data_IF_192962005649
#
_entry.id   IF_192962005649
#
_cell.length_a   1.000
_cell.length_b   1.000
_cell.length_c   1.000
_cell.angle_alpha   90.00
_cell.angle_beta   90.00
_cell.angle_gamma   90.00
#
_symmetry.space_group_name_H-M   'P 1'
#
loop_
_entity.id
_entity.type
_entity.pdbx_description
1 polymer ?
#
# COMPACT_ATOMS: atom_id res chain seq x y z
N UNK A 1 5.86 34.52 -1.67
CA UNK A 1 5.80 33.12 -2.48
C UNK A 1 4.28 33.76 -3.06
N UNK A 2 4.20 33.44 -3.95
CA UNK A 2 2.55 34.26 -4.57
C UNK A 2 1.62 32.88 -4.91
N UNK A 3 0.58 33.16 -4.72
CA UNK A 3 -0.25 32.28 -4.71
C UNK A 3 -0.37 31.33 -6.09
N UNK A 4 0.68 30.34 -6.34
CA UNK A 4 0.31 29.31 -7.00
C UNK A 4 -0.68 28.17 -6.58
N UNK A 5 -1.89 28.90 -5.67
CA UNK A 5 -2.95 27.12 -5.87
C UNK A 5 -2.99 26.84 -7.18
N UNK A 6 -2.09 25.77 -7.14
CA UNK A 6 -2.13 24.98 -9.23
C UNK A 6 -3.57 24.64 -9.14
N UNK A 7 -4.15 25.29 -10.11
CA UNK A 7 -4.76 24.65 -10.80
C UNK A 7 -5.20 23.07 -10.80
N UNK A 8 -5.77 22.01 -10.69
CA UNK A 8 -6.28 20.72 -10.28
C UNK A 8 -5.73 20.27 -11.65
N UNK A 9 -4.77 19.13 -11.35
CA UNK A 9 -3.74 18.20 -12.54
C UNK A 9 -5.26 17.46 -13.02
N UNK A 10 -6.48 17.22 -12.37
CA UNK A 10 -7.52 16.56 -13.15
C UNK A 10 -8.48 17.20 -14.04
N UNK A 11 -8.11 16.95 -15.51
CA UNK A 11 -9.35 17.24 -16.70
C UNK A 11 -9.99 15.97 -17.00
N UNK A 12 -10.72 16.75 -17.96
CA UNK A 12 -11.66 15.49 -18.52
C UNK A 12 -10.82 14.09 -19.37
N UNK A 13 -9.78 14.91 -19.77
CA UNK A 13 -8.84 12.94 -20.64
C UNK A 13 -7.53 12.67 -19.46
N UNK A 14 -7.92 13.26 -18.27
CA UNK A 14 -7.03 12.60 -17.02
C UNK A 14 -7.60 13.00 -15.94
N UNK A 15 -9.02 12.20 -15.97
CA UNK A 15 -10.06 12.51 -14.37
C UNK A 15 -9.42 12.02 -13.38
N UNK A 16 -8.27 11.01 -13.50
CA UNK A 16 -7.62 10.45 -12.00
C UNK A 16 -6.18 10.94 -11.82
N UNK A 17 -5.73 12.22 -12.83
CA UNK A 17 -4.28 12.56 -12.47
C UNK A 17 -4.14 13.16 -11.09
N UNK A 18 -2.71 12.16 -10.39
CA UNK A 18 -2.29 12.92 -9.44
C UNK A 18 -1.36 13.31 -9.26
N UNK A 19 -1.13 14.71 -8.59
CA UNK A 19 0.22 15.18 -8.06
C UNK A 19 1.28 14.54 -7.77
N UNK A 20 2.80 15.23 -7.58
CA UNK A 20 3.70 13.96 -7.03
C UNK A 20 3.41 14.22 -5.48
N UNK A 21 3.00 15.23 -4.92
CA UNK A 21 2.74 14.92 -3.28
C UNK A 21 1.77 13.83 -3.22
N UNK A 22 0.35 13.93 -4.07
CA UNK A 22 -0.65 13.12 -3.38
C UNK A 22 -0.09 11.45 -4.20
N UNK A 23 0.99 11.12 -5.19
CA UNK A 23 1.48 10.07 -5.16
C UNK A 23 2.18 9.73 -4.36
N UNK A 24 3.30 10.81 -3.58
CA UNK A 24 4.24 10.26 -2.08
C UNK A 24 3.63 9.85 -1.74
N UNK A 25 2.29 10.18 -1.06
CA UNK A 25 1.11 10.26 0.24
C UNK A 25 0.94 8.81 -0.36
N UNK A 26 0.25 8.30 -1.28
CA UNK A 26 -0.71 7.55 -1.51
C UNK A 26 0.69 6.60 -1.52
N UNK A 27 1.62 6.10 -1.68
CA UNK A 27 3.14 5.66 -1.55
C UNK A 27 3.20 5.48 -0.10
N UNK A 28 3.21 6.04 0.31
CA UNK A 28 3.62 5.79 2.24
C UNK A 28 2.47 5.79 2.89
N UNK A 29 1.27 5.83 2.45
CA UNK A 29 -0.04 5.45 2.95
C UNK A 29 0.06 3.99 2.44
N UNK A 30 0.66 3.13 0.77
CA UNK A 30 -0.01 1.70 1.01
C UNK A 30 1.25 1.23 1.88
N UNK A 31 2.37 1.66 2.03
CA UNK A 31 3.49 0.75 2.52
C UNK A 31 3.33 0.91 4.53
N UNK A 32 2.66 2.03 4.87
CA UNK A 32 2.14 1.93 6.21
C UNK A 32 1.26 0.98 6.65
N UNK A 33 -0.15 0.38 5.36
CA UNK A 33 -1.11 0.02 5.51
C UNK A 33 -0.48 -1.21 5.47
N UNK A 34 0.67 -1.96 4.55
CA UNK A 34 1.04 -3.06 4.74
C UNK A 34 1.76 -3.31 5.90
N UNK A 35 2.73 -2.01 6.36
CA UNK A 35 3.27 -2.85 7.98
C UNK A 35 2.10 -2.51 9.06
N UNK A 36 0.75 -2.18 8.79
CA UNK A 36 -0.21 -2.28 9.69
C UNK A 36 -0.90 -4.13 9.58
N UNK A 37 -0.81 -4.39 8.46
CA UNK A 37 -1.73 -5.18 8.41
C UNK A 37 -0.73 -6.67 8.26
N UNK A 38 0.73 -6.49 8.31
CA UNK A 38 1.66 -7.45 8.33
C UNK A 38 1.36 -8.49 9.39
N UNK A 39 1.90 -7.85 11.17
CA UNK A 39 1.15 -8.51 12.19
C UNK A 39 0.44 -9.32 12.26
N UNK A 40 -0.76 -8.93 11.92
CA UNK A 40 -2.39 -9.66 12.04
C UNK A 40 -2.37 -10.65 11.23
N UNK A 41 -1.63 -10.96 9.88
CA UNK A 41 -1.80 -12.03 8.72
C UNK A 41 -0.80 -13.01 9.44
N UNK A 42 0.59 -12.25 9.38
CA UNK A 42 1.57 -13.54 10.16
C UNK A 42 0.68 -14.22 11.61
N UNK A 43 0.22 -13.87 12.15
CA UNK A 43 -0.36 -14.33 13.41
C UNK A 43 -1.28 -15.16 12.89
N UNK A 44 -2.29 -14.91 11.80
CA UNK A 44 -3.20 -16.03 11.16
C UNK A 44 -2.44 -16.98 10.42
N UNK A 45 -1.77 -16.83 9.44
CA UNK A 45 -0.53 -17.80 8.96
C UNK A 45 0.00 -18.81 9.89
N UNK A 46 0.36 -18.18 11.27
CA UNK A 46 1.12 -19.45 12.07
C UNK A 46 -0.40 -20.09 12.92
N UNK A 47 -1.50 -19.21 12.76
CA UNK A 47 -2.44 -20.33 13.53
C UNK A 47 -3.17 -21.18 13.24
N UNK A 48 -2.80 -20.98 11.13
CA UNK A 48 -3.65 -22.28 10.30
C UNK A 48 -2.61 -22.73 10.11
N UNK A 49 -1.48 -22.67 9.63
CA UNK A 49 -0.34 -23.79 8.82
C UNK A 49 0.77 -23.95 10.02
N UNK A 50 0.53 -23.25 11.27
CA UNK A 50 1.24 -23.65 12.35
C UNK A 50 2.75 -22.88 12.28
N UNK A 51 3.08 -22.81 13.35
CA UNK A 51 4.57 -22.50 13.95
C UNK A 51 6.03 -23.39 13.19
N UNK A 52 6.76 -23.07 12.62
CA UNK A 52 8.02 -23.03 12.20
C UNK A 52 8.81 -23.73 13.32
N UNK A 53 8.58 -24.97 13.41
CA UNK A 53 9.43 -25.81 14.53
C UNK A 53 11.41 -25.70 14.15
N UNK A 54 12.23 -24.11 14.42
CA UNK A 54 13.33 -23.99 14.77
C UNK A 54 14.06 -25.45 15.63
N UNK A 55 15.00 -25.82 14.58
CA UNK A 55 15.99 -26.89 15.77
C UNK A 55 16.55 -26.09 16.59
N UNK A 56 16.60 -24.92 17.12
CA UNK A 56 17.18 -23.55 18.21
C UNK A 56 15.97 -23.49 18.83
N UNK A 57 15.84 -23.63 19.85
CA UNK A 57 15.29 -23.00 21.46
C UNK A 57 14.50 -22.20 21.41
N UNK A 58 13.73 -21.82 20.39
CA UNK A 58 12.27 -21.38 20.20
C UNK A 58 10.78 -22.14 20.09
N UNK A 59 10.74 -22.34 20.71
CA UNK A 59 9.30 -23.83 20.48
C UNK A 59 8.04 -22.64 20.90
N UNK A 60 7.81 -22.67 19.63
CA UNK A 60 6.34 -22.03 19.80
C UNK A 60 5.41 -23.28 19.83
N UNK A 61 4.37 -22.87 20.83
CA UNK A 61 3.57 -24.00 21.09
C UNK A 61 2.22 -23.49 19.91
N UNK A 62 1.75 -24.53 19.81
CA UNK A 62 0.32 -24.14 18.68
C UNK A 62 -0.41 -23.99 19.86
N UNK A 63 -0.56 -24.27 20.90
CA UNK A 63 -1.77 -23.85 21.74
C UNK A 63 -1.36 -22.68 22.86
N UNK A 64 -0.69 -21.91 22.62
CA UNK A 64 -0.21 -20.78 23.13
C UNK A 64 -0.12 -19.99 22.60
N UNK A 65 -1.24 -19.19 22.41
CA UNK A 65 -1.52 -17.75 21.68
C UNK A 65 -0.73 -16.55 22.24
N UNK A 66 -0.12 -16.50 23.22
CA UNK A 66 1.26 -15.31 23.73
C UNK A 66 2.49 -15.25 22.47
N UNK A 67 2.43 -16.66 22.78
CA UNK A 67 3.81 -17.49 21.66
C UNK A 67 4.00 -17.04 20.23
N UNK A 68 2.59 -17.26 19.91
CA UNK A 68 2.13 -17.38 18.60
C UNK A 68 2.54 -15.31 18.33
N UNK A 69 1.83 -14.75 19.29
CA UNK A 69 1.59 -13.02 18.58
C UNK A 69 2.98 -12.73 19.04
N UNK A 70 3.98 -13.21 19.88
CA UNK A 70 5.72 -12.80 19.94
C UNK A 70 6.32 -13.11 18.23
N UNK A 71 5.98 -14.19 18.25
CA UNK A 71 6.68 -14.79 17.34
C UNK A 71 6.26 -13.70 15.86
N UNK A 72 4.91 -13.82 16.02
CA UNK A 72 4.25 -12.94 14.46
C UNK A 72 4.94 -11.53 14.10
N UNK A 73 4.77 -10.73 15.80
CA UNK A 73 5.25 -9.54 15.66
C UNK A 73 6.83 -9.51 15.54
N UNK A 74 7.54 -10.57 16.34
CA UNK A 74 9.17 -9.86 15.29
C UNK A 74 9.27 -10.47 13.56
N UNK A 75 8.81 -11.49 13.09
CA UNK A 75 8.43 -11.63 12.07
C UNK A 75 8.20 -10.51 11.05
N UNK A 76 7.16 -9.78 11.40
CA UNK A 76 6.52 -8.79 11.26
C UNK A 76 7.66 -7.36 11.34
N UNK A 77 8.98 -7.47 11.88
CA UNK A 77 9.42 -6.56 11.95
C UNK A 77 10.38 -6.33 11.51
N UNK A 78 10.92 -7.98 10.90
CA UNK A 78 12.21 -8.78 9.72
C UNK A 78 11.42 -7.98 8.75
N UNK A 79 9.94 -8.28 8.38
CA UNK A 79 9.38 -7.88 6.92
C UNK A 79 9.23 -6.44 7.00
N UNK A 80 8.87 -6.09 7.86
CA UNK A 80 9.29 -4.46 7.61
C UNK A 80 10.58 -3.95 7.16
N UNK A 81 11.12 -4.48 7.78
CA UNK A 81 13.26 -4.07 7.13
C UNK A 81 13.19 -4.49 6.07
N UNK A 82 12.97 -5.58 5.58
CA UNK A 82 12.69 -6.37 3.75
C UNK A 82 12.00 -5.52 3.18
N UNK A 83 11.14 -4.64 3.70
CA UNK A 83 10.15 -4.18 2.80
C UNK A 83 10.96 -2.56 2.64
N UNK A 84 11.87 -2.23 2.69
CA UNK A 84 12.29 -1.03 2.17
C UNK A 84 13.08 -1.35 1.43
N UNK A 85 13.90 -1.69 0.95
CA UNK A 85 14.24 -2.36 -0.57
C UNK A 85 13.44 -2.31 -2.15
N UNK A 86 11.85 -3.45 -1.26
CA UNK A 86 11.62 -3.94 -2.08
C UNK A 86 10.41 -2.54 -2.24
N UNK A 87 10.21 -1.52 -1.58
CA UNK A 87 8.96 -0.58 -1.61
C UNK A 87 10.34 0.68 -2.62
N UNK A 88 11.57 0.80 -2.51
CA UNK A 88 12.08 1.37 -3.45
C UNK A 88 12.29 0.94 -5.07
N UNK A 89 12.57 -0.24 -4.93
CA UNK A 89 12.79 -0.70 -5.97
C UNK A 89 11.38 -0.67 -6.78
N UNK A 90 10.15 -0.49 -6.15
CA UNK A 90 9.07 -0.45 -6.82
C UNK A 90 8.30 0.83 -6.83
N UNK A 91 8.70 2.03 -6.68
CA UNK A 91 8.65 3.05 -6.18
C UNK A 91 8.09 4.14 -7.89
N UNK A 92 9.00 3.71 -8.88
CA UNK A 92 9.32 4.23 -9.84
C UNK A 92 8.38 3.15 -11.20
N UNK A 93 7.99 2.24 -11.13
CA UNK A 93 7.37 1.39 -11.57
C UNK A 93 5.94 1.60 -11.02
N UNK A 94 5.69 2.05 -9.56
CA UNK A 94 4.42 2.40 -9.18
C UNK A 94 3.78 3.90 -9.70
N UNK A 95 4.54 4.52 -10.15
CA UNK A 95 4.86 5.73 -10.62
C UNK A 95 4.10 6.15 -12.27
N UNK A 96 4.86 5.35 -12.79
CA UNK A 96 4.78 5.23 -14.17
C UNK A 96 3.31 4.08 -14.61
N UNK A 97 2.75 3.32 -13.67
CA UNK A 97 1.69 3.01 -13.54
C UNK A 97 0.85 3.50 -13.61
N UNK A 98 0.77 3.95 -12.71
CA UNK A 98 -0.13 4.95 -12.09
C UNK A 98 -0.98 6.56 -13.07
N UNK A 99 0.62 6.61 -13.49
CA UNK A 99 0.27 7.66 -15.02
C UNK A 99 0.12 7.27 -15.91
N UNK A 100 -0.32 5.50 -16.62
CA UNK A 100 -0.71 5.23 -17.44
C UNK A 100 -2.29 5.23 -16.96
N UNK A 101 -2.19 4.87 -15.51
CA UNK A 101 -3.76 5.16 -14.92
C UNK A 101 -4.68 6.12 -15.13
N UNK A 102 -3.91 7.49 -14.88
CA UNK A 102 -4.55 8.36 -15.47
C UNK A 102 -5.98 8.43 -16.16
N UNK A 103 -5.75 7.82 -17.34
CA UNK A 103 -6.66 8.27 -18.31
C UNK A 103 -7.81 7.42 -18.49
N UNK A 104 -7.62 6.41 -17.37
CA UNK A 104 -9.15 5.67 -16.97
C UNK A 104 -9.84 6.16 -16.12
N UNK A 105 -11.38 6.45 -16.96
CA UNK A 105 -12.51 7.30 -15.42
C UNK A 105 -12.73 6.22 -14.62
N UNK A 106 -12.90 4.55 -14.78
CA UNK A 106 -13.37 3.53 -13.74
C UNK A 106 -12.54 3.36 -12.72
N UNK A 107 -12.62 3.57 -11.97
CA UNK A 107 -11.96 3.61 -10.34
C UNK A 107 -11.89 2.03 -10.03
N UNK A 108 -12.83 1.01 -10.60
CA UNK A 108 -12.67 -0.31 -10.35
C UNK A 108 -11.04 -0.78 -11.47
N UNK A 109 -10.95 -0.33 -12.94
CA UNK A 109 -9.65 -0.35 -12.79
C UNK A 109 -8.47 0.11 -12.22
N UNK A 110 -8.60 1.40 -11.47
CA UNK A 110 -7.05 1.81 -10.60
C UNK A 110 -7.20 0.53 -9.49
N UNK A 111 -8.42 0.35 -8.99
CA UNK A 111 -8.36 -0.64 -7.85
C UNK A 111 -7.63 -2.28 -8.01
N UNK A 112 -8.57 -2.89 -9.57
CA UNK A 112 -7.45 -4.19 -9.59
C UNK A 112 -6.34 -3.70 -10.30
N UNK A 113 -5.65 -2.89 -11.24
CA UNK A 113 -4.13 -2.83 -11.32
C UNK A 113 -3.23 -2.46 -9.94
N UNK A 114 -3.70 -1.50 -8.98
CA UNK A 114 -2.86 -1.00 -8.03
C UNK A 114 -2.70 -2.77 -6.98
N UNK A 115 -4.38 -3.27 -6.89
CA UNK A 115 -3.98 -4.98 -6.45
C UNK A 115 -3.32 -6.17 -6.93
N UNK A 116 -2.94 -6.09 -8.42
CA UNK A 116 -2.13 -6.43 -8.95
C UNK A 116 -0.32 -6.08 -8.70
N UNK A 117 -0.46 -5.07 -8.39
CA UNK A 117 0.79 -4.11 -8.28
C UNK A 117 1.28 -4.58 -6.57
N UNK A 118 -0.11 -4.81 -5.60
CA UNK A 118 0.81 -5.28 -4.35
C UNK A 118 0.57 -6.47 -4.86
N UNK A 119 -0.16 -7.44 -5.33
CA UNK A 119 0.60 -8.81 -5.32
C UNK A 119 2.04 -9.03 -5.73
N UNK A 120 2.23 -8.52 -6.58
CA UNK A 120 3.71 -8.38 -7.35
C UNK A 120 4.63 -7.99 -5.87
N UNK A 121 4.35 -6.80 -5.49
CA UNK A 121 5.38 -5.71 -4.73
C UNK A 121 5.24 -6.86 -3.32
N UNK A 122 4.73 -7.52 -2.68
CA UNK A 122 4.32 -8.39 -1.88
C UNK A 122 5.29 -9.88 -1.98
N UNK A 123 4.91 -10.00 -3.05
CA UNK A 123 6.01 -11.22 -3.36
C UNK A 123 7.07 -10.85 -3.60
N UNK A 124 7.52 -10.18 -4.30
CA UNK A 124 8.94 -9.21 -4.10
C UNK A 124 9.55 -9.29 -3.14
N UNK A 125 8.91 -9.05 -1.84
CA UNK A 125 9.53 -9.01 -0.83
C UNK A 125 9.45 -10.23 0.32
N UNK A 126 8.60 -10.91 -0.89
CA UNK A 126 8.88 -12.75 0.05
C UNK A 126 9.58 -13.22 -0.69
N UNK A 127 9.92 -12.88 -1.85
CA UNK A 127 11.40 -13.19 -1.98
C UNK A 127 12.50 -13.04 -1.22
N UNK A 128 12.59 -11.96 -1.27
CA UNK A 128 13.46 -11.58 -0.14
C UNK A 128 13.45 -11.62 0.89
N UNK A 129 12.78 -11.81 1.53
CA UNK A 129 12.28 -12.88 2.95
C UNK A 129 12.87 -14.72 2.85
N UNK A 130 12.83 -15.16 1.39
CA UNK A 130 12.80 -16.56 1.56
C UNK A 130 14.60 -15.93 1.02
N UNK A 131 15.36 -15.18 0.70
CA UNK A 131 16.65 -15.02 0.39
C UNK A 131 17.68 -15.12 1.87
N UNK A 132 16.69 -14.33 3.04
CA UNK A 132 17.60 -14.13 4.24
C UNK A 132 16.91 -15.23 5.25
N UNK A 133 15.81 -16.06 5.20
CA UNK A 133 14.97 -16.89 6.11
C UNK A 133 15.05 -18.14 5.63
N UNK A 134 15.07 -18.27 4.26
CA UNK A 134 15.21 -19.73 3.34
C UNK A 134 13.92 -20.23 3.50
N UNK A 135 13.66 -21.57 3.17
CA UNK A 135 12.42 -22.50 2.88
C UNK A 135 11.59 -21.89 4.18
N UNK A 136 11.72 -21.75 5.11
CA UNK A 136 11.24 -21.88 6.06
C UNK A 136 9.75 -20.10 5.67
N UNK A 137 10.16 -19.58 5.33
CA UNK A 137 9.57 -18.46 4.65
C UNK A 137 8.50 -18.39 4.02
N UNK A 138 8.28 -19.33 3.32
CA UNK A 138 7.47 -19.43 2.07
C UNK A 138 5.60 -19.44 3.01
N UNK A 139 5.62 -20.34 3.48
CA UNK A 139 3.50 -20.05 3.46
C UNK A 139 3.72 -18.95 5.10
N UNK A 140 4.76 -19.09 5.70
CA UNK A 140 4.50 -18.22 6.72
C UNK A 140 4.79 -16.95 6.98
N UNK A 141 5.78 -16.38 5.79
CA UNK A 141 6.06 -15.04 5.18
C UNK A 141 5.80 -14.59 4.26
N UNK A 142 5.66 -15.23 3.13
CA UNK A 142 5.38 -14.86 1.92
C UNK A 142 4.01 -14.48 1.76
N UNK A 143 3.25 -15.83 1.90
CA UNK A 143 1.32 -15.48 2.01
C UNK A 143 0.71 -14.43 2.79
N UNK A 144 1.77 -13.88 3.91
CA UNK A 144 1.17 -13.09 4.72
C UNK A 144 1.36 -11.67 3.72
N UNK A 145 2.36 -11.75 3.17
CA UNK A 145 3.11 -10.25 2.96
C UNK A 145 2.45 -10.11 1.48
N UNK A 146 2.12 -11.69 0.80
CA UNK A 146 1.61 -11.09 -0.48
C UNK A 146 0.39 -10.27 -0.28
N UNK A 147 -0.91 -10.96 0.54
CA UNK A 147 -1.51 -10.64 0.83
C UNK A 147 -2.08 -8.92 1.40
N UNK A 148 -1.11 -8.59 2.35
CA UNK A 148 -0.81 -7.59 2.89
C UNK A 148 -0.63 -6.65 1.53
N UNK A 149 -0.20 -6.57 0.47
CA UNK A 149 0.77 -5.80 -0.51
C UNK A 149 -0.61 -5.65 -1.21
N UNK A 150 -1.50 -6.68 -1.51
CA UNK A 150 -2.81 -7.17 -2.40
C UNK A 150 -4.10 -6.44 -1.41
N UNK A 151 -3.89 -6.02 -0.61
CA UNK A 151 -5.01 -5.59 0.11
C UNK A 151 -4.94 -4.01 0.72
N UNK A 152 -3.29 -3.88 1.30
CA UNK A 152 -2.98 -2.38 1.14
C UNK A 152 -3.58 -1.14 -0.14
N UNK A 153 -2.21 -1.72 -0.98
CA UNK A 153 -2.44 -1.08 -2.37
C UNK A 153 -3.51 0.01 -2.68
N UNK A 154 -4.95 -1.18 -2.80
CA UNK A 154 -5.96 -0.64 -3.43
C UNK A 154 -6.78 0.01 -2.53
N UNK A 155 -6.24 0.09 -1.25
CA UNK A 155 -6.93 0.61 -0.17
C UNK A 155 -6.60 2.13 -0.13
N UNK A 156 -5.02 2.05 0.18
CA UNK A 156 -4.31 3.42 -0.18
C UNK A 156 -4.71 4.36 -1.16
N UNK A 157 -4.58 3.73 -2.48
CA UNK A 157 -5.15 4.72 -3.58
C UNK A 157 -6.30 4.94 -3.60
N UNK A 158 -7.56 3.74 -3.07
CA UNK A 158 -8.60 4.31 -3.16
C UNK A 158 -8.74 5.56 -2.12
N UNK A 159 -8.34 5.64 -0.92
CA UNK A 159 -8.48 6.80 0.09
C UNK A 159 -7.51 7.91 -0.28
N UNK A 160 -6.53 8.04 -1.47
CA UNK A 160 -5.60 9.10 -2.16
C UNK A 160 -6.53 9.65 -2.85
N UNK A 161 -7.17 8.89 -3.93
CA UNK A 161 -8.33 9.11 -4.79
C UNK A 161 -9.47 9.80 -4.25
N UNK A 162 -9.95 9.89 -3.12
CA UNK A 162 -10.91 9.88 -2.61
C UNK A 162 -10.81 11.27 -1.93
N UNK A 163 -9.85 11.32 -1.18
CA UNK A 163 -9.17 12.94 -0.54
C UNK A 163 -8.81 14.23 -1.80
N UNK A 164 -7.81 13.22 -2.64
CA UNK A 164 -7.95 14.51 -4.14
C UNK A 164 -9.04 14.72 -4.58
N UNK A 165 -10.58 14.25 -4.83
CA UNK A 165 -11.21 14.14 -5.14
C UNK A 165 -12.07 15.39 -4.49
N UNK A 166 -12.11 15.16 -3.27
CA UNK A 166 -12.71 15.97 -2.36
C UNK A 166 -11.82 17.11 -1.99
N UNK A 167 -10.51 17.59 -2.28
CA UNK A 167 -10.18 19.06 -2.44
C UNK A 167 -10.46 19.72 -3.80
N UNK A 168 -10.34 18.82 -4.95
CA UNK A 168 -10.77 19.47 -6.25
C UNK A 168 -12.19 20.25 -6.02
N UNK A 169 -13.40 19.04 -5.17
CA UNK A 169 -14.32 19.82 -4.98
C UNK A 169 -14.82 21.13 -3.91
N UNK A 170 -13.50 21.47 -3.41
CA UNK A 170 -13.44 22.56 -2.52
C UNK A 170 -12.73 23.94 -2.90
N UNK A 171 -12.53 23.35 -4.23
CA UNK A 171 -11.45 24.47 -5.33
C UNK A 171 -12.60 25.03 -6.01
N UNK A 172 -13.69 23.84 -6.52
CA UNK A 172 -14.45 24.07 -7.50
C UNK A 172 -15.53 25.20 -6.55
N UNK A 173 -15.81 24.73 -5.72
CA UNK A 173 -16.78 25.62 -4.74
C UNK A 173 -16.46 26.63 -4.15
N UNK A 174 -14.84 27.07 -3.33
CA UNK A 174 -14.39 28.42 -3.52
C UNK A 174 -14.14 29.50 -4.60
N UNK A 175 -14.21 28.73 -6.11
CA UNK A 175 -13.59 29.38 -7.15
C UNK A 175 -15.50 30.35 -7.72
N UNK A 176 -16.38 29.45 -7.45
CA UNK A 176 -17.57 30.03 -7.45
C UNK A 176 -17.83 30.96 -7.08
N UNK A 177 -17.33 31.48 -5.42
CA UNK A 177 -17.94 32.48 -4.32
C UNK A 177 -16.76 33.34 -4.83
N UNK A 178 -15.95 33.01 -5.08
CA UNK A 178 -14.78 34.36 -5.85
C UNK A 178 -14.95 35.21 -7.01
N UNK A 179 -16.45 35.39 -7.80
CA UNK A 179 -16.75 36.02 -8.84
C UNK A 179 -18.28 36.57 -8.46
N UNK A 180 -17.98 37.42 -7.57
CA UNK A 180 -19.19 38.30 -7.38
C UNK A 180 -18.90 39.20 -8.31
N UNK A 181 -19.36 39.88 -9.64
CA UNK A 181 -19.77 40.95 -10.11
C UNK A 181 -19.19 40.99 -11.98
N UNK A 182 -18.83 39.80 -12.66
CA UNK A 182 -18.99 39.51 -14.10
C UNK A 182 -20.14 39.38 -14.95
N UNK A 183 -21.70 39.83 -14.73
CA UNK A 183 -22.31 39.68 -15.84
C UNK A 183 -22.84 40.92 -15.14
N UNK A 184 -23.02 42.39 -15.75
CA UNK A 184 -24.23 42.97 -15.91
C UNK A 184 -23.86 43.32 -17.18
#
# INVERSE_FOLDING_TARGET
MSDERAASPRTPKKPMAFTTEEFVNGALLAWGLTLLLLPALMFAALSIFGCPTYASSVSCSMSDVPSRLIVAVMLAVVGAVLSIPTFLLFALPTYALNRICERFAHPAGHIAVNAVLGLIVGAAGSFLALLFLGMVGLLTIALPSALAGAIAFPLAWRFTAARALNADRGITARCAWTFPGVVA
#
